data_IF_340670194385
#
_entry.id   IF_340670194385
#
_cell.length_a   1.000
_cell.length_b   1.000
_cell.length_c   1.000
_cell.angle_alpha   90.00
_cell.angle_beta   90.00
_cell.angle_gamma   90.00
#
_symmetry.space_group_name_H-M   'P 1'
#
loop_
_entity.id
_entity.type
_entity.pdbx_description
1 polymer ?
#
# COMPACT_ATOMS: atom_id res chain seq x y z
N UNK A 1 -17.08 20.29 -18.60
CA UNK A 1 -15.66 19.64 -18.54
C UNK A 1 -15.62 19.36 -17.16
N UNK A 2 -15.70 18.00 -16.78
CA UNK A 2 -15.76 17.62 -15.26
C UNK A 2 -14.33 18.08 -14.84
N UNK A 3 -13.20 18.34 -15.24
CA UNK A 3 -11.83 19.23 -15.23
C UNK A 3 -11.90 20.19 -14.36
N UNK A 4 -13.00 21.23 -14.37
CA UNK A 4 -12.96 22.13 -14.12
C UNK A 4 -13.57 21.87 -12.80
N UNK A 5 -14.79 21.56 -12.70
CA UNK A 5 -15.01 21.14 -11.51
C UNK A 5 -14.13 20.72 -10.55
N UNK A 6 -13.44 19.99 -11.07
CA UNK A 6 -12.43 19.49 -9.87
C UNK A 6 -11.09 20.89 -9.57
N UNK A 7 -10.88 21.78 -10.65
CA UNK A 7 -10.06 22.80 -10.00
C UNK A 7 -10.26 23.85 -8.90
N UNK A 8 -12.11 23.71 -8.97
CA UNK A 8 -12.90 24.83 -8.12
C UNK A 8 -12.46 24.76 -6.45
N UNK A 9 -12.70 22.54 -6.51
CA UNK A 9 -12.44 22.40 -4.45
C UNK A 9 -10.96 22.10 -4.43
N UNK A 10 -10.69 23.56 -4.47
CA UNK A 10 -9.15 24.16 -3.66
C UNK A 10 -9.04 23.89 -2.08
N UNK A 11 -7.63 23.14 -1.19
CA UNK A 11 -8.13 23.73 -0.06
C UNK A 11 -7.56 25.12 0.55
N UNK A 12 -7.28 26.04 -0.89
CA UNK A 12 -7.34 27.63 -0.14
C UNK A 12 -8.63 27.90 -0.11
N UNK A 13 -9.63 27.36 -0.70
CA UNK A 13 -11.67 27.91 -0.92
C UNK A 13 -11.82 27.20 0.51
N UNK A 14 -11.75 26.46 0.94
CA UNK A 14 -12.55 25.30 1.83
C UNK A 14 -11.72 26.10 3.32
N UNK A 15 -12.41 26.16 4.50
CA UNK A 15 -12.06 25.99 5.50
C UNK A 15 -11.99 24.43 6.14
N UNK A 16 -10.71 24.18 6.24
CA UNK A 16 -10.63 22.63 6.74
C UNK A 16 -10.75 22.50 7.99
N UNK A 17 -11.33 23.86 9.37
CA UNK A 17 -11.62 24.04 10.51
C UNK A 17 -13.14 23.30 10.63
N UNK A 18 -13.68 23.13 9.76
CA UNK A 18 -14.72 22.71 9.59
C UNK A 18 -15.29 21.32 10.01
N UNK A 19 -14.04 20.81 9.37
CA UNK A 19 -14.24 19.32 8.89
C UNK A 19 -13.49 18.41 10.07
N UNK A 20 -13.16 19.25 11.19
CA UNK A 20 -12.15 18.71 12.21
C UNK A 20 -12.86 18.33 13.16
N UNK A 21 -13.30 17.00 13.76
CA UNK A 21 -13.27 16.15 14.15
C UNK A 21 -13.16 15.04 15.19
N UNK A 22 -13.10 15.45 16.88
CA UNK A 22 -12.65 14.14 17.73
C UNK A 22 -12.84 12.93 17.99
N UNK A 23 -14.40 12.39 17.07
CA UNK A 23 -14.77 11.62 17.58
C UNK A 23 -13.54 10.04 17.80
N UNK A 24 -13.88 9.50 18.48
CA UNK A 24 -13.08 8.29 18.77
C UNK A 24 -12.75 7.70 18.25
N UNK A 25 -13.11 7.27 16.99
CA UNK A 25 -12.94 6.52 15.90
C UNK A 25 -12.09 7.11 14.69
N UNK A 26 -12.24 8.39 14.38
CA UNK A 26 -11.51 9.35 13.62
C UNK A 26 -10.58 9.03 14.21
N UNK A 27 -10.02 9.41 15.55
CA UNK A 27 -8.92 9.25 16.20
C UNK A 27 -7.92 8.60 16.23
N UNK A 28 -8.85 7.00 15.93
CA UNK A 28 -8.19 5.78 16.03
C UNK A 28 -7.61 5.71 14.68
N UNK A 29 -8.35 6.07 13.76
CA UNK A 29 -7.78 5.96 12.37
C UNK A 29 -6.60 7.02 11.95
N UNK A 30 -7.02 7.45 12.64
CA UNK A 30 -5.26 8.82 12.72
C UNK A 30 -4.12 7.80 13.24
N UNK A 31 -4.20 7.34 14.14
CA UNK A 31 -3.28 6.62 14.92
C UNK A 31 -2.81 5.34 14.42
N UNK A 32 -3.92 4.69 13.75
CA UNK A 32 -3.78 3.68 12.59
C UNK A 32 -2.75 3.73 11.41
N UNK A 33 -3.41 5.02 10.80
CA UNK A 33 -2.77 5.78 9.91
C UNK A 33 -1.06 5.66 10.04
N UNK A 34 -0.88 6.51 11.15
CA UNK A 34 0.59 6.69 11.20
C UNK A 34 1.29 5.20 11.42
N UNK A 35 1.00 4.67 12.55
CA UNK A 35 0.85 3.33 12.84
C UNK A 35 1.96 2.42 11.72
N UNK A 36 0.52 2.25 10.57
CA UNK A 36 0.65 2.04 9.36
C UNK A 36 1.79 2.36 8.19
N UNK A 37 2.02 3.70 7.98
CA UNK A 37 3.11 4.50 7.84
C UNK A 37 4.17 4.01 8.10
N UNK A 38 4.47 4.37 9.76
CA UNK A 38 6.04 3.87 10.39
C UNK A 38 6.33 2.39 9.71
N UNK A 39 5.23 1.54 9.85
CA UNK A 39 4.94 -0.10 9.35
C UNK A 39 5.85 -0.05 8.10
N UNK A 40 5.37 0.74 6.77
CA UNK A 40 5.59 0.92 5.69
C UNK A 40 6.92 1.33 5.38
N UNK A 41 7.43 2.47 6.02
CA UNK A 41 9.08 2.43 6.32
C UNK A 41 10.11 1.73 6.89
N UNK A 42 9.32 1.09 8.20
CA UNK A 42 10.45 -0.22 8.74
C UNK A 42 10.43 -1.41 7.50
N UNK A 43 9.40 -1.69 6.63
CA UNK A 43 9.35 -2.61 5.81
C UNK A 43 10.35 -2.51 4.73
N UNK A 44 10.12 -1.05 4.02
CA UNK A 44 11.57 -0.46 2.74
C UNK A 44 12.92 -0.92 3.66
N UNK A 45 13.15 -0.42 4.89
CA UNK A 45 14.27 -0.70 5.28
C UNK A 45 15.08 -2.06 5.49
N UNK A 46 14.05 -2.97 5.89
CA UNK A 46 13.94 -4.22 6.16
C UNK A 46 14.50 -5.09 4.97
N UNK A 47 13.56 -4.26 3.34
CA UNK A 47 14.42 -5.21 2.21
C UNK A 47 15.79 -4.31 1.91
N UNK A 48 15.64 -3.10 2.34
CA UNK A 48 17.18 -2.47 2.02
C UNK A 48 18.32 -3.75 2.72
N UNK A 49 18.39 -3.80 3.80
CA UNK A 49 19.11 -4.82 4.98
C UNK A 49 19.69 -5.84 4.51
N UNK A 50 18.22 -6.52 3.19
CA UNK A 50 18.12 -8.00 3.26
C UNK A 50 19.05 -7.70 1.87
N UNK A 51 18.79 -6.53 1.38
CA UNK A 51 19.81 -6.79 -0.15
C UNK A 51 21.15 -6.53 -0.32
N UNK A 52 21.45 -5.36 1.04
CA UNK A 52 22.92 -5.01 1.26
C UNK A 52 23.65 -6.68 1.82
N UNK A 53 22.69 -7.43 2.68
CA UNK A 53 23.01 -8.83 2.90
C UNK A 53 23.59 -9.57 1.41
N UNK A 54 22.70 -9.81 1.23
CA UNK A 54 22.68 -10.95 -0.29
C UNK A 54 23.63 -10.32 -1.12
N UNK A 55 24.22 -8.76 -1.12
CA UNK A 55 25.28 -8.83 -2.27
C UNK A 55 26.74 -8.67 -1.15
N UNK A 56 26.33 -8.86 -0.12
CA UNK A 56 28.22 -8.34 0.39
C UNK A 56 28.72 -10.00 0.73
N UNK A 57 27.47 -10.45 1.88
CA UNK A 57 27.94 -11.89 2.20
C UNK A 57 27.63 -13.05 1.28
N UNK A 58 27.46 -13.36 0.35
CA UNK A 58 27.27 -14.34 -0.76
C UNK A 58 27.00 -15.46 -0.28
N UNK A 59 26.12 -15.76 0.90
CA UNK A 59 25.78 -16.46 1.77
C UNK A 59 23.77 -16.46 1.86
N UNK A 60 23.20 -16.89 1.58
CA UNK A 60 21.86 -17.47 2.22
C UNK A 60 22.38 -17.93 3.82
N UNK A 61 21.56 -17.63 4.86
CA UNK A 61 21.40 -18.14 5.98
C UNK A 61 22.05 -19.53 6.14
N UNK A 62 23.11 -20.23 7.11
CA UNK A 62 24.42 -20.77 6.26
C UNK A 62 23.85 -22.19 5.96
N UNK A 63 22.66 -22.99 6.47
CA UNK A 63 21.89 -24.17 6.59
C UNK A 63 20.77 -23.85 5.57
N UNK A 64 20.47 -22.99 5.49
CA UNK A 64 19.31 -23.33 3.97
C UNK A 64 19.51 -23.11 3.06
N UNK A 65 19.29 -24.05 2.16
CA UNK A 65 19.88 -24.77 1.12
C UNK A 65 18.41 -24.18 0.01
N UNK A 66 18.18 -22.78 -0.96
CA UNK A 66 16.99 -22.63 -1.80
C UNK A 66 17.26 -24.06 -3.00
N UNK A 67 15.97 -23.88 -3.37
CA UNK A 67 15.57 -24.77 -3.90
C UNK A 67 16.05 -24.32 -5.34
N UNK A 68 15.92 -23.07 -5.74
CA UNK A 68 16.24 -22.66 -6.72
C UNK A 68 18.22 -22.29 -6.77
N UNK A 69 18.71 -22.55 -7.76
CA UNK A 69 20.06 -22.14 -8.21
C UNK A 69 20.23 -20.64 -7.08
N UNK A 70 21.24 -20.76 -6.09
CA UNK A 70 21.62 -19.20 -5.17
C UNK A 70 21.77 -18.22 -6.38
N UNK A 71 22.71 -18.23 -7.47
CA UNK A 71 22.72 -17.32 -8.03
C UNK A 71 21.05 -16.14 -8.79
N UNK A 72 20.35 -17.42 -9.23
CA UNK A 72 18.78 -17.13 -9.47
C UNK A 72 18.05 -16.15 -8.77
N UNK A 73 18.24 -16.86 -7.65
CA UNK A 73 17.39 -15.90 -6.45
C UNK A 73 17.90 -14.55 -5.91
N UNK A 74 19.72 -14.74 -6.31
CA UNK A 74 19.80 -13.54 -5.93
C UNK A 74 19.47 -12.20 -6.83
N UNK A 75 19.69 -12.69 -8.09
CA UNK A 75 19.21 -11.60 -9.22
C UNK A 75 17.92 -11.33 -8.77
N UNK A 76 17.18 -12.51 -8.63
CA UNK A 76 15.10 -12.25 -8.36
C UNK A 76 15.06 -11.01 -7.38
N UNK A 77 16.32 -11.32 -5.97
CA UNK A 77 15.87 -10.29 -4.67
C UNK A 77 16.41 -8.79 -5.36
N UNK A 78 17.40 -8.52 -5.92
CA UNK A 78 18.22 -7.38 -6.27
C UNK A 78 17.27 -6.74 -7.23
N UNK A 79 16.74 -7.14 -7.96
CA UNK A 79 15.91 -7.02 -9.49
C UNK A 79 14.63 -6.39 -8.82
N UNK A 80 13.91 -7.21 -7.87
CA UNK A 80 12.71 -6.93 -6.99
C UNK A 80 13.08 -5.48 -6.76
N UNK A 81 14.09 -5.53 -5.80
CA UNK A 81 14.63 -4.37 -4.78
C UNK A 81 14.28 -2.99 -5.74
N UNK A 82 15.54 -3.31 -6.92
CA UNK A 82 15.66 -1.98 -7.52
C UNK A 82 14.75 -1.67 -8.02
N UNK A 83 13.38 -2.43 -8.62
CA UNK A 83 11.85 -2.22 -9.29
C UNK A 83 11.47 -1.49 -8.29
N UNK A 84 11.23 -2.00 -7.38
CA UNK A 84 10.05 -1.14 -5.93
C UNK A 84 11.05 0.15 -5.39
N UNK A 85 12.07 0.76 -5.33
CA UNK A 85 12.94 1.80 -5.02
C UNK A 85 12.51 2.73 -6.39
N UNK A 86 12.25 1.93 -7.71
CA UNK A 86 12.06 2.87 -8.82
C UNK A 86 10.75 3.41 -8.56
N UNK A 87 9.82 2.35 -8.19
CA UNK A 87 8.53 2.44 -8.07
C UNK A 87 8.02 3.37 -7.14
N UNK A 88 9.05 3.60 -6.19
CA UNK A 88 8.34 4.54 -4.71
C UNK A 88 8.79 5.63 -5.52
N UNK A 89 10.33 5.90 -5.91
CA UNK A 89 10.88 7.60 -6.17
C UNK A 89 9.77 8.41 -7.72
N UNK A 90 9.22 7.14 -8.48
CA UNK A 90 8.10 7.75 -9.59
C UNK A 90 7.15 8.06 -9.09
N UNK A 91 6.54 7.24 -8.04
CA UNK A 91 5.42 7.47 -7.33
C UNK A 91 5.29 8.97 -5.97
N UNK A 92 6.96 9.10 -5.61
CA UNK A 92 6.59 9.99 -5.05
C UNK A 92 6.67 11.74 -5.68
N UNK A 93 7.70 11.33 -6.93
CA UNK A 93 7.97 12.90 -7.91
C UNK A 93 6.65 12.64 -8.49
N UNK A 94 5.32 12.08 -8.68
CA UNK A 94 4.22 11.93 -9.12
C UNK A 94 3.56 12.37 -7.96
N UNK A 95 3.40 12.36 -6.40
CA UNK A 95 3.14 12.48 -5.59
C UNK A 95 2.95 13.85 -5.63
N UNK A 96 4.30 14.24 -5.07
CA UNK A 96 4.73 16.04 -5.23
C UNK A 96 4.12 17.06 -6.29
N UNK A 97 3.96 16.11 -7.52
CA UNK A 97 3.13 16.94 -8.06
C UNK A 97 1.67 17.48 -8.30
N UNK A 98 0.88 16.26 -7.62
CA UNK A 98 -0.15 16.17 -7.52
C UNK A 98 -0.59 17.29 -6.01
N UNK A 99 0.36 17.50 -4.81
CA UNK A 99 0.76 17.94 -3.92
C UNK A 99 0.33 19.19 -4.15
N UNK A 100 1.45 20.05 -5.01
CA UNK A 100 1.33 21.26 -5.38
C UNK A 100 -0.18 21.62 -6.01
N UNK A 101 -1.13 20.94 -6.73
CA UNK A 101 -2.13 21.35 -7.20
C UNK A 101 -2.85 21.56 -6.30
N UNK A 102 -2.81 21.19 -4.75
CA UNK A 102 -3.69 21.90 -3.60
C UNK A 102 -5.19 21.29 -3.74
N UNK A 103 -5.57 20.53 -4.79
CA UNK A 103 -7.15 20.00 -5.39
C UNK A 103 -7.54 18.85 -4.28
N UNK A 104 -8.54 19.21 -3.59
CA UNK A 104 -8.74 17.88 -2.52
C UNK A 104 -9.13 16.53 -3.27
N UNK A 105 -9.77 16.39 -4.02
CA UNK A 105 -10.35 15.39 -4.63
C UNK A 105 -8.81 14.83 -5.24
N UNK A 106 -8.25 15.48 -5.91
CA UNK A 106 -6.50 14.87 -6.58
C UNK A 106 -5.69 14.40 -5.48
N UNK A 107 -5.77 15.25 -4.65
CA UNK A 107 -4.62 14.83 -3.34
C UNK A 107 -5.44 13.85 -2.70
N UNK A 108 -6.47 13.37 -2.64
CA UNK A 108 -6.99 12.19 -2.03
C UNK A 108 -7.02 11.16 -2.57
N UNK A 109 -6.62 11.01 -3.89
CA UNK A 109 -6.76 9.97 -4.94
C UNK A 109 -5.49 9.54 -4.80
N UNK A 110 -4.14 10.54 -4.61
CA UNK A 110 -2.68 9.77 -4.56
C UNK A 110 -2.38 9.61 -3.49
N UNK A 111 -1.91 8.54 -3.25
CA UNK A 111 -1.58 7.75 -1.81
C UNK A 111 -0.67 8.49 -1.10
N UNK A 112 0.54 9.05 -2.21
CA UNK A 112 1.71 10.42 -1.44
C UNK A 112 1.04 11.30 -1.18
N UNK A 113 0.04 11.97 -1.59
CA UNK A 113 -0.19 13.61 -1.89
C UNK A 113 -1.11 13.45 -0.71
N UNK A 114 -2.04 12.28 -0.56
CA UNK A 114 -3.15 12.31 0.89
C UNK A 114 -2.13 12.13 2.36
N UNK A 115 -1.03 10.83 2.17
CA UNK A 115 -0.45 10.99 3.42
C UNK A 115 0.84 12.37 3.60
N UNK A 116 0.91 12.84 2.72
CA UNK A 116 1.86 14.40 3.15
C UNK A 116 0.83 15.27 4.01
N UNK A 117 -0.22 15.33 3.55
CA UNK A 117 -1.37 15.72 4.15
C UNK A 117 -1.84 15.87 5.09
N UNK A 118 -1.90 14.50 5.41
CA UNK A 118 -2.48 13.74 6.60
C UNK A 118 -0.99 13.86 7.81
N UNK A 119 -0.04 13.93 7.70
CA UNK A 119 1.18 14.12 8.11
C UNK A 119 1.25 15.95 8.39
N UNK A 120 1.36 16.64 7.98
CA UNK A 120 1.20 17.62 7.99
C UNK A 120 0.09 18.71 8.87
N UNK A 121 -1.02 18.24 9.20
CA UNK A 121 -1.87 18.26 10.40
C UNK A 121 -3.56 17.02 10.18
N UNK A 122 -3.73 17.28 11.34
CA UNK A 122 -4.55 16.69 11.87
C UNK A 122 -5.97 17.09 10.83
N UNK A 123 -6.16 18.20 10.69
CA UNK A 123 -7.76 19.02 10.22
C UNK A 123 -7.70 18.46 8.55
N UNK A 124 -6.47 17.93 8.03
CA UNK A 124 -6.68 17.47 6.71
C UNK A 124 -6.96 15.91 6.84
N UNK A 125 -6.74 15.09 7.51
CA UNK A 125 -6.74 14.08 7.97
C UNK A 125 -8.60 13.58 8.12
N UNK A 126 -8.88 14.57 8.86
CA UNK A 126 -10.62 14.93 9.41
C UNK A 126 -11.49 14.93 8.19
N UNK A 127 -11.09 15.75 7.16
CA UNK A 127 -11.25 16.09 5.33
C UNK A 127 -11.52 14.72 4.77
N UNK A 128 -10.06 14.36 4.82
CA UNK A 128 -10.02 12.84 4.30
C UNK A 128 -11.14 11.44 4.46
N UNK A 129 -10.95 11.64 6.16
CA UNK A 129 -11.98 10.69 7.03
C UNK A 129 -13.61 10.95 6.17
N UNK A 130 -14.04 11.44 6.21
CA UNK A 130 -15.52 12.37 6.07
C UNK A 130 -15.39 11.85 4.27
N UNK A 131 -14.92 11.94 3.90
CA UNK A 131 -14.79 11.59 1.81
C UNK A 131 -15.15 10.05 2.18
N UNK A 132 -14.43 9.37 2.72
CA UNK A 132 -14.22 7.75 3.59
C UNK A 132 -15.87 7.10 3.43
N UNK A 133 -16.26 8.44 4.15
CA UNK A 133 -17.50 7.81 5.08
C UNK A 133 -18.70 8.40 4.09
N UNK A 134 -19.25 7.89 2.92
CA UNK A 134 -20.39 8.58 1.80
C UNK A 134 -21.26 7.33 2.09
N UNK A 135 -20.48 6.77 1.11
CA UNK A 135 -21.66 5.49 0.21
C UNK A 135 -21.16 3.78 0.47
N UNK A 136 -21.36 2.66 0.40
CA UNK A 136 -20.61 1.84 0.49
C UNK A 136 -20.51 1.33 -1.04
N UNK A 137 -21.09 1.26 -1.96
CA UNK A 137 -20.93 1.35 -3.09
C UNK A 137 -19.69 2.36 -3.67
N UNK A 138 -19.60 3.28 -3.14
CA UNK A 138 -17.97 4.32 -3.59
C UNK A 138 -16.92 4.07 -2.91
N UNK A 139 -17.43 3.18 -1.50
CA UNK A 139 -16.44 2.73 -0.64
C UNK A 139 -15.55 1.94 -1.39
N UNK A 140 -16.91 0.75 -2.25
CA UNK A 140 -16.21 -0.48 -3.27
C UNK A 140 -15.44 0.24 -4.28
N UNK A 141 -15.96 1.21 -4.91
CA UNK A 141 -15.02 2.03 -6.22
C UNK A 141 -13.67 2.46 -5.97
N UNK A 142 -13.51 3.28 -4.81
CA UNK A 142 -12.24 3.56 -4.37
C UNK A 142 -11.82 2.76 -3.88
N UNK A 143 -12.02 1.64 -3.22
CA UNK A 143 -10.90 0.17 -2.42
C UNK A 143 -10.84 -0.17 -3.94
N UNK A 144 -11.54 -0.64 -5.22
CA UNK A 144 -11.04 -1.05 -6.23
C UNK A 144 -10.01 -0.18 -7.02
N UNK A 145 -9.98 0.87 -7.21
CA UNK A 145 -9.52 1.90 -7.68
C UNK A 145 -8.01 2.15 -7.34
N UNK A 146 -8.30 2.10 -5.45
CA UNK A 146 -6.94 2.04 -5.15
C UNK A 146 -5.71 0.81 -5.31
N UNK A 147 -6.21 -0.39 -5.08
CA UNK A 147 -6.01 -1.66 -5.38
C UNK A 147 -5.42 -1.73 -6.72
N UNK A 148 -5.84 -1.62 -7.88
CA UNK A 148 -5.63 -1.38 -9.07
C UNK A 148 -4.76 -0.95 -9.72
N UNK A 149 -4.82 0.39 -8.87
CA UNK A 149 -3.39 1.58 -9.36
C UNK A 149 -2.21 1.16 -8.42
N UNK A 150 -1.82 0.25 -7.23
CA UNK A 150 -0.81 -0.02 -6.62
C UNK A 150 -0.65 -1.56 -7.24
N UNK A 151 -1.12 -2.04 -8.22
CA UNK A 151 -0.85 -3.31 -8.54
C UNK A 151 0.37 -3.39 -8.69
N UNK A 152 1.05 -2.68 -9.48
CA UNK A 152 2.38 -3.26 -9.92
C UNK A 152 3.45 -3.45 -8.84
N UNK A 153 3.45 -2.42 -7.73
CA UNK A 153 4.18 -2.54 -6.50
C UNK A 153 3.98 -4.42 -6.41
N UNK A 154 2.69 -4.46 -6.09
CA UNK A 154 2.44 -5.67 -5.42
C UNK A 154 3.11 -6.97 -6.28
N UNK A 155 2.30 -6.98 -7.39
CA UNK A 155 2.53 -8.13 -8.22
C UNK A 155 4.28 -8.15 -8.79
N UNK A 156 4.91 -7.02 -8.99
CA UNK A 156 5.75 -7.01 -10.10
C UNK A 156 7.19 -7.42 -9.15
N UNK A 157 7.25 -6.26 -7.88
CA UNK A 157 8.35 -5.82 -6.83
C UNK A 157 7.70 -7.24 -5.92
N UNK A 158 6.77 -6.98 -4.90
CA UNK A 158 6.79 -7.90 -4.03
C UNK A 158 6.14 -9.77 -4.51
N UNK A 159 5.85 -10.04 -4.90
CA UNK A 159 5.70 -11.44 -5.49
C UNK A 159 6.67 -12.00 -6.05
N UNK A 160 7.84 -12.39 -6.89
CA UNK A 160 8.44 -12.75 -6.58
C UNK A 160 9.30 -13.25 -5.52
N UNK A 161 9.39 -12.25 -4.96
CA UNK A 161 10.25 -12.15 -3.46
C UNK A 161 9.74 -13.34 -2.41
N UNK A 162 8.17 -13.12 -2.30
CA UNK A 162 7.62 -13.45 -1.49
C UNK A 162 7.19 -15.01 -1.66
N UNK A 163 7.40 -15.50 -2.69
CA UNK A 163 6.70 -16.52 -3.15
C UNK A 163 8.74 -17.36 -3.08
N UNK A 164 9.98 -16.99 -3.20
CA UNK A 164 10.92 -17.49 -2.67
C UNK A 164 10.97 -17.69 -1.65
N UNK A 165 10.60 -16.67 -0.58
CA UNK A 165 10.03 -16.28 0.68
C UNK A 165 8.92 -17.59 1.31
N UNK A 166 8.12 -17.95 0.93
CA UNK A 166 7.30 -18.56 1.15
C UNK A 166 7.82 -20.54 0.62
N UNK A 167 8.66 -20.62 -0.26
CA UNK A 167 9.13 -21.96 -0.34
C UNK A 167 10.17 -21.88 0.93
N UNK A 168 10.87 -21.15 0.80
CA UNK A 168 11.90 -21.19 2.16
C UNK A 168 11.65 -21.40 3.39
N UNK A 169 10.04 -21.02 4.00
CA UNK A 169 9.34 -21.37 4.84
C UNK A 169 8.76 -22.80 4.36
N UNK A 170 8.03 -23.09 3.84
CA UNK A 170 7.66 -24.92 3.60
C UNK A 170 8.85 -25.59 3.48
N UNK A 171 9.92 -25.37 3.33
CA UNK A 171 11.02 -26.24 3.46
C UNK A 171 11.68 -26.41 4.91
N UNK A 172 11.63 -25.34 5.47
CA UNK A 172 11.58 -25.99 7.16
C UNK A 172 10.59 -26.33 8.06
N UNK A 173 9.47 -25.83 7.81
CA UNK A 173 8.74 -26.21 8.35
C UNK A 173 8.49 -28.10 7.56
N UNK A 174 8.90 -28.50 7.07
CA UNK A 174 8.82 -30.11 6.16
C UNK A 174 9.82 -30.78 7.44
N UNK A 175 10.35 -30.09 8.37
CA UNK A 175 11.43 -30.88 9.92
C UNK A 175 10.99 -30.36 10.73
N UNK A 176 9.71 -29.66 11.28
CA UNK A 176 9.36 -29.87 12.37
C UNK A 176 7.74 -28.95 12.23
N UNK A 177 7.16 -29.41 13.15
CA UNK A 177 5.35 -29.28 13.05
C UNK A 177 4.75 -28.08 13.46
N UNK A 178 5.65 -26.80 14.12
CA UNK A 178 5.22 -25.50 13.92
C UNK A 178 6.34 -24.33 13.71
N UNK A 179 6.20 -22.83 13.05
CA UNK A 179 6.85 -21.84 12.71
C UNK A 179 7.46 -21.19 13.94
N UNK A 180 6.94 -21.58 15.14
CA UNK A 180 7.29 -21.35 16.22
C UNK A 180 8.52 -22.07 17.05
N UNK A 181 8.38 -23.34 16.78
CA UNK A 181 9.33 -24.07 17.31
C UNK A 181 10.46 -24.35 15.93
N UNK A 182 10.39 -24.00 15.16
CA UNK A 182 11.56 -24.12 14.09
C UNK A 182 12.11 -22.35 14.54
N UNK A 183 11.66 -21.64 14.57
CA UNK A 183 12.60 -20.03 15.16
C UNK A 183 13.34 -20.52 16.32
N UNK A 184 12.56 -20.88 17.35
CA UNK A 184 13.55 -20.81 18.57
C UNK A 184 14.57 -22.16 18.27
N UNK A 185 14.17 -22.90 17.63
CA UNK A 185 15.82 -23.75 17.23
C UNK A 185 16.90 -23.39 16.80
N UNK A 186 16.37 -22.70 15.74
CA UNK A 186 17.30 -21.54 14.92
C UNK A 186 18.20 -20.64 15.87
N UNK A 187 17.67 -19.82 16.44
CA UNK A 187 17.92 -19.00 17.36
C UNK A 187 18.75 -19.20 18.60
N UNK A 188 18.58 -20.64 18.97
CA UNK A 188 19.51 -21.35 20.07
C UNK A 188 20.67 -21.74 19.14
N UNK A 189 20.93 -21.66 17.52
CA UNK A 189 22.07 -21.94 16.95
C UNK A 189 22.77 -20.71 16.58
N UNK A 190 21.77 -19.64 15.60
CA UNK A 190 22.22 -18.49 14.72
C UNK A 190 20.95 -17.50 15.09
N UNK A 191 21.04 -16.81 16.26
CA UNK A 191 20.14 -15.37 16.43
C UNK A 191 20.23 -14.60 15.43
N UNK A 192 21.15 -14.59 14.22
CA UNK A 192 21.09 -13.82 13.15
C UNK A 192 20.23 -14.05 12.11
N UNK A 193 20.26 -15.32 12.27
CA UNK A 193 19.44 -16.01 11.03
C UNK A 193 17.76 -16.31 11.27
N UNK A 194 17.50 -16.76 12.73
CA UNK A 194 16.02 -16.46 13.27
C UNK A 194 15.66 -14.86 12.99
N UNK A 195 16.20 -13.94 12.97
CA UNK A 195 15.73 -12.91 13.11
C UNK A 195 15.12 -12.61 11.39
N UNK A 196 16.09 -13.02 10.47
CA UNK A 196 15.95 -12.93 9.27
C UNK A 196 14.48 -13.58 8.79
N UNK A 197 14.63 -15.01 8.96
CA UNK A 197 13.57 -15.78 8.99
C UNK A 197 12.10 -15.62 9.49
N UNK A 198 11.94 -14.34 10.86
CA UNK A 198 11.05 -13.81 11.41
C UNK A 198 10.83 -12.72 10.76
N UNK A 199 11.51 -12.10 10.13
CA UNK A 199 11.08 -10.96 9.25
C UNK A 199 10.51 -11.26 7.42
N UNK A 200 10.96 -12.58 7.17
CA UNK A 200 10.82 -13.08 6.24
C UNK A 200 9.19 -13.61 5.94
N UNK A 201 9.10 -14.18 7.37
CA UNK A 201 7.90 -15.01 7.46
C UNK A 201 6.56 -13.73 7.99
N UNK A 202 7.48 -12.90 8.72
CA UNK A 202 6.43 -11.36 9.00
C UNK A 202 5.75 -11.37 7.77
N UNK A 203 6.85 -10.31 6.52
CA UNK A 203 6.34 -9.80 5.40
C UNK A 203 5.72 -10.29 4.61
N UNK A 204 5.71 -12.09 4.88
CA UNK A 204 5.12 -12.61 3.72
C UNK A 204 3.57 -12.67 3.86
N UNK A 205 2.95 -13.03 5.29
CA UNK A 205 1.70 -12.51 5.86
C UNK A 205 1.50 -11.31 5.53
N UNK A 206 2.11 -10.16 5.33
CA UNK A 206 1.50 -8.69 5.22
C UNK A 206 1.24 -8.95 3.79
N UNK A 207 2.35 -9.50 2.66
CA UNK A 207 1.60 -9.47 1.59
C UNK A 207 0.91 -10.42 1.09
N UNK A 208 0.36 -11.43 1.79
CA UNK A 208 -0.54 -12.08 1.37
C UNK A 208 -1.93 -11.49 1.68
N UNK A 209 -2.24 -10.63 2.54
CA UNK A 209 -3.32 -10.09 3.12
C UNK A 209 -3.52 -9.09 1.93
N UNK A 210 -2.66 -8.42 1.70
CA UNK A 210 -2.57 -7.58 0.53
C UNK A 210 -2.88 -8.48 -0.92
N UNK A 211 -2.50 -9.64 -1.16
CA UNK A 211 -2.55 -10.31 -2.25
C UNK A 211 -4.31 -10.57 -2.36
N UNK A 212 -4.82 -11.03 -1.21
CA UNK A 212 -6.01 -10.89 -1.47
C UNK A 212 -7.52 -9.87 -1.52
N UNK A 213 -6.68 -8.81 -0.94
CA UNK A 213 -7.54 -7.71 -1.47
C UNK A 213 -7.69 -7.19 -2.48
N UNK A 214 -6.21 -7.45 -3.45
CA UNK A 214 -5.99 -7.40 -4.66
C UNK A 214 -6.84 -8.53 -5.18
N UNK A 215 -7.08 -9.27 -5.04
CA UNK A 215 -7.56 -10.54 -5.92
C UNK A 215 -9.27 -9.73 -5.45
N UNK A 216 -9.73 -9.88 -4.46
CA UNK A 216 -11.07 -9.06 -4.35
C UNK A 216 -11.54 -7.77 -5.27
N UNK A 217 -10.41 -6.87 -5.36
CA UNK A 217 -10.32 -5.64 -6.44
C UNK A 217 -10.63 -5.72 -7.74
N UNK A 218 -9.93 -7.14 -8.08
CA UNK A 218 -10.02 -7.74 -9.73
C UNK A 218 -11.78 -8.26 -9.87
N UNK A 219 -11.79 -9.19 -8.54
CA UNK A 219 -13.53 -9.74 -9.04
C UNK A 219 -13.88 -8.48 -9.02
N UNK A 220 -14.31 -7.76 -8.38
CA UNK A 220 -15.05 -6.40 -8.43
C UNK A 220 -14.95 -5.67 -9.91
N UNK A 221 -13.68 -6.03 -10.42
CA UNK A 221 -13.65 -4.74 -11.24
C UNK A 221 -14.73 -4.60 -12.34
N UNK A 222 -14.67 -5.74 -13.07
CA UNK A 222 -15.90 -5.97 -13.97
C UNK A 222 -17.31 -5.13 -13.85
N UNK A 223 -17.94 -5.51 -12.80
CA UNK A 223 -19.37 -5.46 -12.20
C UNK A 223 -18.96 -3.55 -11.94
N UNK A 224 -18.04 -3.52 -11.56
CA UNK A 224 -17.79 -1.87 -11.19
C UNK A 224 -17.72 -0.97 -12.30
N UNK A 225 -16.79 -1.41 -12.90
CA UNK A 225 -16.64 -0.44 -14.27
C UNK A 225 -17.48 -0.55 -15.34
N UNK A 226 -18.43 -1.68 -15.41
CA UNK A 226 -19.46 -1.64 -15.84
C UNK A 226 -20.77 -0.79 -15.34
N UNK A 227 -20.86 -0.76 -14.34
CA UNK A 227 -21.68 0.26 -13.76
C UNK A 227 -21.39 1.56 -13.99
N UNK A 228 -20.26 1.82 -13.40
CA UNK A 228 -19.57 3.28 -13.86
C UNK A 228 -19.49 3.83 -14.98
N UNK A 229 -19.41 3.03 -16.00
CA UNK A 229 -18.74 3.71 -17.66
C UNK A 229 -19.88 3.49 -18.05
N UNK A 230 -21.05 2.65 -18.13
CA UNK A 230 -22.35 1.86 -19.11
C UNK A 230 -23.11 2.95 -18.51
N UNK A 231 -23.72 2.31 -17.15
CA UNK A 231 -24.83 2.75 -16.40
C UNK A 231 -25.10 4.26 -15.40
N UNK A 232 -23.61 4.71 -15.36
CA UNK A 232 -23.43 6.14 -15.00
C UNK A 232 -23.16 6.89 -15.45
N UNK A 233 -22.67 6.68 -17.06
CA UNK A 233 -22.07 7.31 -18.09
C UNK A 233 -20.80 8.36 -17.53
N UNK A 234 -20.11 8.07 -16.78
CA UNK A 234 -18.66 8.33 -16.64
C UNK A 234 -17.75 7.94 -17.64
N UNK A 235 -17.91 8.64 -18.52
CA UNK A 235 -16.44 8.66 -20.24
C UNK A 235 -15.07 7.82 -19.51
N UNK A 236 -14.83 8.42 -18.34
CA UNK A 236 -13.22 8.39 -18.32
C UNK A 236 -12.83 8.05 -16.92
N UNK A 237 -13.79 6.79 -17.30
CA UNK A 237 -13.53 5.50 -16.09
C UNK A 237 -13.63 5.92 -14.41
N UNK A 238 -13.26 5.00 -13.81
CA UNK A 238 -13.26 4.84 -12.19
C UNK A 238 -12.39 6.54 -11.71
N UNK A 239 -10.89 6.76 -11.96
CA UNK A 239 -10.80 8.22 -11.63
C UNK A 239 -11.65 9.14 -11.76
N UNK A 240 -12.54 9.64 -12.90
CA UNK A 240 -13.27 10.70 -12.95
C UNK A 240 -14.44 10.16 -12.05
N UNK A 241 -15.68 9.03 -11.62
CA UNK A 241 -15.73 8.71 -10.52
C UNK A 241 -15.47 9.27 -9.40
N UNK A 242 -14.62 8.88 -8.80
CA UNK A 242 -13.60 8.75 -7.69
C UNK A 242 -13.43 10.83 -7.59
N UNK A 243 -13.17 10.91 -8.31
CA UNK A 243 -12.88 12.74 -7.83
C UNK A 243 -14.43 13.39 -8.09
N UNK A 244 -15.08 13.44 -8.97
CA UNK A 244 -16.30 13.90 -8.89
C UNK A 244 -17.22 13.28 -7.29
N UNK A 245 -17.24 12.11 -7.39
CA UNK A 245 -18.10 12.08 -5.19
C UNK A 245 -17.01 12.28 -4.52
N UNK A 246 -16.07 12.78 -4.80
CA UNK A 246 -15.38 13.55 -3.76
C UNK A 246 -15.88 14.94 -3.37
N UNK A 247 -15.58 15.73 -4.57
CA UNK A 247 -16.32 17.26 -4.72
C UNK A 247 -17.70 17.14 -4.08
N UNK A 248 -18.47 16.10 -4.61
CA UNK A 248 -19.78 16.39 -3.91
C UNK A 248 -20.20 15.94 -2.31
N UNK A 249 -19.61 15.32 -1.87
CA UNK A 249 -19.49 15.05 -0.25
C UNK A 249 -18.46 16.38 0.17
N UNK A 250 -17.57 17.02 -0.34
CA UNK A 250 -17.41 18.18 0.10
C UNK A 250 -18.82 19.44 0.10
N UNK A 251 -18.42 19.38 -1.07
CA UNK A 251 -19.98 20.77 -1.02
C UNK A 251 -21.53 20.54 -0.33
N UNK A 252 -21.27 19.15 -0.43
CA UNK A 252 -22.69 18.86 0.19
C UNK A 252 -22.57 19.15 2.11
N UNK A 253 -21.38 19.04 2.22
CA UNK A 253 -21.10 19.26 3.97
C UNK A 253 -20.98 20.91 4.42
N UNK A 254 -20.48 21.71 3.03
CA UNK A 254 -20.39 23.36 2.88
C UNK A 254 -21.89 24.04 3.37
N UNK A 255 -22.38 23.24 2.41
CA UNK A 255 -23.93 23.87 2.38
C UNK A 255 -24.93 23.18 3.99
#
# INVERSE_FOLDING_TARGET
NWAWEIDENTFDVIDVDFFTNHKFSTVINYILFLFFLILKIAFIGSDIYTAIKLIVFDKWSSDITPFISYDICRWIFIGCILLSVLLIVWNFIYGLKVYYTRNISLTYINPIARNIYCLRSYKYFCVYNEITSDNFFSGLVFFTYFKLRNCLGLICCDSPRQIINLITIIKILKFDSSMVSVIKNIAATNKTEAIILSLMTFSFIIWFIFFIEFVYAILFFLPIYYRVVYKLKFKYGLKQYCCIKINEVIQNKIQ
#
